data_IF_357468871279
#
_entry.id   IF_357468871279
#
_cell.length_a   1.000
_cell.length_b   1.000
_cell.length_c   1.000
_cell.angle_alpha   90.00
_cell.angle_beta   90.00
_cell.angle_gamma   90.00
#
_symmetry.space_group_name_H-M   'P 1'
#
loop_
_entity.id
_entity.type
_entity.pdbx_description
1 polymer ?
#
# COMPACT_ATOMS: atom_id res chain seq x y z
N UNK A 1 -0.34 8.02 7.08
CA UNK A 1 0.92 8.13 6.15
C UNK A 1 1.57 8.19 6.91
N UNK A 2 2.87 7.04 6.72
CA UNK A 2 3.52 6.56 7.54
C UNK A 2 5.01 6.37 6.77
N UNK A 3 5.63 6.86 5.15
CA UNK A 3 6.20 5.76 4.31
C UNK A 3 7.25 5.07 4.35
N UNK A 4 8.21 5.15 5.25
CA UNK A 4 9.44 4.41 5.83
C UNK A 4 8.67 3.18 6.94
N UNK A 5 7.82 3.09 6.87
CA UNK A 5 6.89 2.08 8.02
C UNK A 5 7.10 0.42 7.02
N UNK A 6 7.35 0.92 5.53
CA UNK A 6 6.85 -0.27 4.19
C UNK A 6 5.59 -0.70 5.29
N UNK A 7 5.11 -2.47 5.09
CA UNK A 7 4.27 -2.82 5.18
C UNK A 7 3.62 -3.35 6.58
N UNK A 8 4.26 -2.71 7.53
CA UNK A 8 4.83 -3.30 9.21
C UNK A 8 3.54 -3.14 10.04
N UNK A 9 2.60 -2.18 9.42
CA UNK A 9 1.22 -1.87 9.90
C UNK A 9 -0.10 -2.32 9.17
N UNK A 10 0.54 -2.58 7.57
CA UNK A 10 -1.07 -3.22 6.64
C UNK A 10 -1.73 -4.00 7.54
N UNK A 11 -1.37 -5.08 8.13
CA UNK A 11 -2.57 -5.85 9.00
C UNK A 11 -3.38 -4.99 9.94
N UNK A 12 -2.53 -4.38 10.51
CA UNK A 12 -3.57 -3.79 11.68
C UNK A 12 -4.03 -2.55 11.37
N UNK A 13 -3.93 -1.98 9.98
CA UNK A 13 -4.83 -0.86 9.24
C UNK A 13 -5.56 -1.97 8.46
N UNK A 14 -5.44 -3.17 7.66
CA UNK A 14 -6.66 -3.95 7.15
C UNK A 14 -7.39 -4.24 8.06
N UNK A 15 -7.17 -4.49 9.61
CA UNK A 15 -8.23 -4.59 11.05
C UNK A 15 -8.63 -3.80 11.16
N UNK A 16 -8.52 -2.59 11.31
CA UNK A 16 -9.31 -1.44 11.27
C UNK A 16 -10.16 -0.84 10.72
N UNK A 17 -9.96 -1.21 9.08
CA UNK A 17 -10.82 -0.95 8.06
C UNK A 17 -11.65 -1.86 7.64
N UNK A 18 -13.02 -1.03 7.96
CA UNK A 18 -14.53 -1.85 7.35
C UNK A 18 -14.62 -2.89 6.13
N UNK A 19 -15.16 -3.60 6.23
CA UNK A 19 -15.47 -4.57 5.37
C UNK A 19 -15.61 -3.66 3.89
N UNK A 20 -15.38 -3.99 2.34
CA UNK A 20 -15.64 -3.08 1.83
C UNK A 20 -15.03 -1.78 1.66
N UNK A 21 -14.29 -1.47 2.67
CA UNK A 21 -13.54 0.39 3.08
C UNK A 21 -12.48 0.19 2.21
N UNK A 22 -11.87 1.58 1.82
CA UNK A 22 -10.74 1.58 1.08
C UNK A 22 -9.61 2.16 2.00
N UNK A 23 -8.25 1.51 2.23
CA UNK A 23 -7.13 1.57 2.58
C UNK A 23 -6.09 2.65 1.55
N UNK A 24 -5.21 3.50 2.20
CA UNK A 24 -4.62 4.04 1.32
C UNK A 24 -3.19 4.13 1.93
N UNK A 25 -1.80 3.50 1.34
CA UNK A 25 -0.90 3.14 1.41
C UNK A 25 0.02 3.69 1.11
N UNK A 26 0.60 5.10 1.66
CA UNK A 26 1.83 5.23 1.66
C UNK A 26 3.27 4.26 1.86
N UNK A 27 3.96 4.36 0.58
CA UNK A 27 5.45 3.93 0.76
C UNK A 27 6.55 4.29 0.11
N UNK A 28 7.16 4.37 0.43
CA UNK A 28 8.88 4.63 0.13
C UNK A 28 9.89 3.62 -0.66
N UNK A 29 9.22 3.98 -1.92
CA UNK A 29 9.92 2.70 -3.10
C UNK A 29 11.18 3.04 -3.75
N UNK A 30 11.54 2.13 -4.34
CA UNK A 30 12.60 2.84 -5.01
C UNK A 30 12.24 3.25 -6.60
N UNK A 31 13.07 4.32 -7.07
CA UNK A 31 12.68 4.43 -8.46
C UNK A 31 12.66 3.37 -9.69
N UNK A 32 11.41 3.11 -10.37
CA UNK A 32 11.24 1.97 -11.44
C UNK A 32 10.97 0.37 -10.47
N UNK A 33 11.05 0.23 -9.20
CA UNK A 33 9.84 -1.03 -8.54
C UNK A 33 8.68 -0.26 -8.30
N UNK A 34 8.09 -1.50 -8.84
CA UNK A 34 6.67 -1.97 -8.49
C UNK A 34 6.23 -2.74 -7.06
N UNK A 35 6.26 -1.79 -6.15
CA UNK A 35 5.98 -2.22 -4.67
C UNK A 35 4.10 -3.18 -4.80
N UNK A 36 3.48 -3.57 -5.43
CA UNK A 36 2.24 -3.56 -5.35
C UNK A 36 2.16 -5.29 -5.59
N UNK A 37 3.53 -6.21 -5.92
CA UNK A 37 3.83 -7.24 -6.13
C UNK A 37 4.19 -7.68 -4.56
N UNK A 38 4.15 -7.00 -3.53
CA UNK A 38 4.72 -7.58 -1.79
C UNK A 38 3.31 -7.15 -1.44
N UNK A 39 3.11 -6.00 -1.69
CA UNK A 39 1.40 -5.74 -1.13
C UNK A 39 0.39 -7.01 -1.36
N UNK A 40 0.41 -6.85 -2.33
CA UNK A 40 -0.24 -8.19 -3.25
C UNK A 40 -0.52 -9.25 -2.50
N UNK A 41 0.91 -10.10 -2.45
CA UNK A 41 1.38 -11.23 -1.64
C UNK A 41 0.88 -11.03 -0.09
N UNK A 42 0.78 -9.70 0.53
CA UNK A 42 0.39 -9.37 1.74
C UNK A 42 -0.99 -9.29 2.33
N UNK A 43 -1.89 -9.56 0.87
CA UNK A 43 -3.45 -8.87 1.30
C UNK A 43 -3.95 -10.39 1.73
N UNK A 44 -3.49 -11.38 1.37
CA UNK A 44 -3.68 -12.91 1.58
C UNK A 44 -5.39 -12.56 1.73
N UNK A 45 -6.03 -13.21 0.67
CA UNK A 45 -7.58 -13.13 0.91
C UNK A 45 -8.27 -11.90 1.62
N UNK A 46 -7.49 -10.21 2.92
CA UNK A 46 -8.35 -9.62 3.02
C UNK A 46 -7.90 -8.00 2.34
N UNK A 47 -7.86 -8.37 0.92
CA UNK A 47 -7.97 -7.39 0.05
C UNK A 47 -7.69 -7.59 -1.41
N UNK A 48 -7.69 -6.37 -2.15
CA UNK A 48 -7.02 -6.50 -3.26
C UNK A 48 -6.30 -4.69 -3.63
N UNK A 49 -5.39 -4.78 -3.97
CA UNK A 49 -4.94 -3.56 -4.66
C UNK A 49 -6.32 -3.23 -5.87
N UNK A 50 -6.40 -1.74 -5.77
CA UNK A 50 -7.24 -1.28 -6.85
C UNK A 50 -6.26 -0.28 -7.32
N UNK A 51 -5.41 0.26 -7.06
CA UNK A 51 -4.50 1.54 -8.39
C UNK A 51 -3.14 1.52 -7.33
N UNK A 52 -2.43 2.13 -8.16
CA UNK A 52 -0.93 2.70 -7.55
C UNK A 52 -0.89 3.95 -8.18
N UNK A 53 -0.26 5.15 -7.56
CA UNK A 53 -0.13 6.53 -8.04
C UNK A 53 1.60 7.39 -7.25
N UNK A 54 2.15 7.53 -8.15
CA UNK A 54 3.51 8.48 -8.13
C UNK A 54 2.96 9.76 -7.04
N UNK A 55 3.19 9.90 -5.99
CA UNK A 55 3.01 10.98 -5.27
C UNK A 55 4.19 12.05 -5.47
N UNK A 56 4.95 11.74 -5.11
CA UNK A 56 6.35 12.87 -5.71
C UNK A 56 7.53 11.90 -5.41
N UNK A 57 8.62 12.55 -6.07
CA UNK A 57 10.06 12.45 -6.08
C UNK A 57 10.31 12.44 -4.66
N UNK A 58 10.83 11.34 -3.78
CA UNK A 58 11.43 12.02 -2.58
C UNK A 58 13.07 12.00 -2.30
N UNK A 59 14.02 11.27 -3.21
CA UNK A 59 15.60 11.69 -3.55
C UNK A 59 15.78 10.77 -4.86
N UNK A 60 16.95 11.07 -5.10
CA UNK A 60 17.98 10.41 -6.26
C UNK A 60 17.46 8.87 -5.65
N UNK A 61 16.69 8.22 -6.66
CA UNK A 61 16.37 6.72 -7.12
C UNK A 61 15.19 6.39 -6.04
N UNK A 62 14.64 7.24 -4.91
CA UNK A 62 13.37 7.06 -4.08
C UNK A 62 12.40 7.74 -4.74
N UNK A 63 11.20 6.95 -4.51
CA UNK A 63 9.83 7.92 -4.69
C UNK A 63 8.72 7.31 -3.55
N UNK A 64 7.98 8.46 -3.32
CA UNK A 64 6.90 8.38 -2.43
C UNK A 64 5.68 7.79 -3.39
N UNK A 65 5.16 6.70 -2.95
CA UNK A 65 3.77 5.94 -4.05
C UNK A 65 2.96 5.76 -2.88
N UNK A 66 1.58 6.26 -3.62
CA UNK A 66 0.26 5.31 -2.97
C UNK A 66 -0.28 4.17 -3.29
N UNK A 67 -0.11 3.05 -2.89
CA UNK A 67 -1.15 2.18 -2.92
C UNK A 67 -2.79 1.87 -2.39
N UNK A 68 -3.68 2.65 -3.41
CA UNK A 68 -5.02 1.93 -2.72
C UNK A 68 -5.25 0.61 -2.55
N UNK A 69 -6.10 0.32 -1.69
CA UNK A 69 -6.55 -0.72 -1.42
C UNK A 69 -7.63 -0.95 -1.32
N UNK A 70 -8.62 -2.09 -1.56
CA UNK A 70 -10.13 -2.33 -0.69
C UNK A 70 -9.90 -3.61 -0.05
N UNK A 71 -10.77 -3.55 1.05
CA UNK A 71 -10.63 -4.25 2.32
C UNK A 71 -12.07 -5.48 1.52
N UNK A 72 -11.60 -6.26 1.22
CA UNK A 72 -12.31 -7.62 0.97
C UNK A 72 -13.84 -7.77 2.14
N UNK A 73 -14.93 -7.97 1.24
CA UNK A 73 -16.32 -7.96 1.94
C UNK A 73 -16.54 -9.05 3.55
N UNK A 74 -15.74 -9.63 3.53
CA UNK A 74 -15.78 -10.94 4.79
C UNK A 74 -17.02 -11.45 4.74
#
# INVERSE_FOLDING_TARGET
NHPTAQLNYLELALAATRPGGSLHLYLLANRGEDPTAETTAALVERGRVEAQRLVHPFSPGRELRVIDIRRGSG
#
